data_IF_478168938788
#
_entry.id   IF_478168938788
#
_cell.length_a   1.000
_cell.length_b   1.000
_cell.length_c   1.000
_cell.angle_alpha   90.00
_cell.angle_beta   90.00
_cell.angle_gamma   90.00
#
_symmetry.space_group_name_H-M   'P 1'
#
loop_
_entity.id
_entity.type
_entity.pdbx_description
1 polymer ?
#
# COMPACT_ATOMS: atom_id res chain seq x y z
N UNK A 1 13.67 58.72 31.86
CA UNK A 1 14.53 57.09 32.12
C UNK A 1 14.92 56.97 30.69
N UNK A 2 16.65 57.71 30.16
CA UNK A 2 17.56 56.86 30.55
C UNK A 2 17.29 55.09 29.93
N UNK A 3 18.52 54.36 29.33
CA UNK A 3 19.54 55.08 28.95
C UNK A 3 19.82 53.78 27.14
N UNK A 4 20.37 54.62 26.59
CA UNK A 4 22.10 54.11 25.74
C UNK A 4 22.30 52.56 25.64
N UNK A 5 22.37 52.47 24.46
CA UNK A 5 23.76 51.28 23.73
C UNK A 5 24.24 51.93 22.54
N UNK A 6 25.72 52.02 22.73
CA UNK A 6 26.45 52.46 21.27
C UNK A 6 27.25 52.16 22.07
N UNK A 7 28.29 51.31 20.89
CA UNK A 7 29.77 50.60 20.78
C UNK A 7 29.99 49.39 20.26
N UNK A 8 30.19 48.96 19.07
CA UNK A 8 31.74 49.58 18.25
C UNK A 8 32.58 49.16 18.26
N UNK A 9 33.02 48.82 16.79
CA UNK A 9 34.30 48.44 16.24
C UNK A 9 34.70 47.15 15.22
N UNK A 10 34.53 47.32 14.37
CA UNK A 10 35.32 47.24 13.79
C UNK A 10 36.73 46.56 13.61
N UNK A 11 37.36 45.27 12.99
CA UNK A 11 38.05 45.03 11.94
C UNK A 11 38.28 44.08 10.83
N UNK A 12 38.94 44.61 9.73
CA UNK A 12 38.82 43.47 8.41
C UNK A 12 40.46 43.56 8.04
N UNK A 13 41.04 42.64 7.67
CA UNK A 13 42.25 42.40 6.66
C UNK A 13 43.04 41.48 6.33
N UNK A 14 42.80 40.59 5.72
CA UNK A 14 44.38 40.79 5.03
C UNK A 14 45.64 40.04 5.32
N UNK A 15 45.90 38.84 5.66
CA UNK A 15 46.76 38.54 4.45
C UNK A 15 47.98 36.78 4.65
N UNK A 16 48.00 36.04 3.89
CA UNK A 16 49.58 35.63 3.82
C UNK A 16 49.65 34.01 4.04
N UNK A 17 49.71 33.36 3.27
CA UNK A 17 50.91 32.11 3.20
C UNK A 17 51.50 31.54 3.88
N UNK A 18 51.43 30.22 3.81
CA UNK A 18 52.50 28.85 3.37
C UNK A 18 52.32 27.93 3.37
N UNK A 19 53.08 27.66 1.71
CA UNK A 19 52.61 26.11 0.84
C UNK A 19 53.70 25.27 1.90
N UNK A 20 53.86 23.68 1.77
CA UNK A 20 55.40 23.44 1.50
C UNK A 20 54.56 22.02 0.32
N UNK A 21 55.09 22.11 -0.65
CA UNK A 21 55.31 21.64 -2.23
C UNK A 21 55.94 19.91 -1.77
N UNK A 22 55.53 18.87 -2.27
CA UNK A 22 55.98 17.67 -2.87
C UNK A 22 56.79 17.54 -4.00
N UNK A 23 57.35 17.97 -4.66
CA UNK A 23 57.23 17.93 -6.08
C UNK A 23 58.36 16.70 -6.35
N UNK A 24 58.32 16.47 -7.49
CA UNK A 24 58.69 15.11 -8.44
C UNK A 24 58.55 14.02 -9.47
N UNK A 25 57.80 14.90 -10.75
CA UNK A 25 58.22 14.53 -11.81
C UNK A 25 58.88 13.33 -12.17
N UNK A 26 58.06 12.75 -13.09
CA UNK A 26 58.96 12.70 -14.39
C UNK A 26 57.77 12.83 -15.89
N UNK A 27 57.86 13.81 -16.47
CA UNK A 27 57.15 13.85 -17.79
C UNK A 27 56.71 13.22 -18.70
N UNK A 28 55.71 13.01 -19.87
CA UNK A 28 55.81 12.33 -20.85
C UNK A 28 57.06 12.80 -22.16
N UNK A 29 56.58 12.41 -23.31
CA UNK A 29 55.49 12.50 -24.67
C UNK A 29 55.45 11.57 -25.37
N UNK A 30 53.67 12.24 -26.53
CA UNK A 30 53.88 11.93 -27.58
C UNK A 30 54.14 10.75 -28.85
N UNK A 31 52.95 10.20 -29.19
CA UNK A 31 52.98 10.55 -30.78
C UNK A 31 51.54 10.12 -31.33
N UNK A 32 51.36 10.53 -32.33
CA UNK A 32 50.14 10.38 -32.86
C UNK A 32 49.73 9.19 -33.99
N UNK A 33 48.68 9.24 -34.80
CA UNK A 33 48.61 8.43 -36.12
C UNK A 33 48.19 7.57 -36.64
N UNK A 34 46.50 7.47 -36.76
CA UNK A 34 46.32 6.98 -37.91
C UNK A 34 46.13 5.55 -38.10
N UNK A 35 44.02 4.49 -38.62
CA UNK A 35 43.95 3.50 -39.36
C UNK A 35 44.86 2.70 -40.09
N UNK A 36 44.54 1.54 -39.81
CA UNK A 36 43.46 0.90 -41.01
C UNK A 36 43.54 -0.48 -40.83
N UNK A 37 42.16 -1.32 -41.29
CA UNK A 37 41.57 -2.06 -41.81
C UNK A 37 42.05 -3.87 -41.11
N UNK A 38 40.34 -4.49 -41.16
CA UNK A 38 40.64 -5.90 -41.00
C UNK A 38 41.47 -6.82 -40.76
N UNK A 39 41.13 -8.27 -40.52
CA UNK A 39 40.28 -9.47 -41.15
C UNK A 39 40.04 -10.27 -40.19
N UNK A 40 39.14 -11.46 -40.37
CA UNK A 40 38.38 -12.51 -39.93
C UNK A 40 38.67 -13.29 -39.06
N UNK A 41 38.34 -14.08 -38.00
CA UNK A 41 38.13 -15.67 -38.13
C UNK A 41 36.90 -16.03 -37.02
N UNK A 42 36.06 -17.10 -37.82
CA UNK A 42 35.03 -17.56 -36.81
C UNK A 42 35.34 -18.82 -35.93
N UNK A 43 34.14 -20.17 -35.23
CA UNK A 43 34.35 -20.97 -36.35
C UNK A 43 33.13 -21.54 -36.37
N UNK A 44 32.64 -22.00 -37.08
CA UNK A 44 31.81 -23.32 -37.54
C UNK A 44 31.20 -24.45 -36.27
N UNK A 45 30.66 -24.96 -35.94
CA UNK A 45 29.13 -25.55 -36.78
C UNK A 45 28.49 -26.75 -35.96
N UNK A 46 27.50 -27.65 -36.83
CA UNK A 46 26.99 -28.24 -36.94
C UNK A 46 25.94 -28.81 -35.68
N UNK A 47 24.46 -29.36 -35.75
CA UNK A 47 23.81 -30.08 -36.53
C UNK A 47 22.34 -30.09 -36.63
N UNK A 48 21.81 -30.42 -37.99
CA UNK A 48 20.26 -30.08 -37.96
C UNK A 48 19.96 -31.32 -38.29
N UNK A 49 18.55 -31.67 -38.19
CA UNK A 49 17.48 -32.88 -37.99
C UNK A 49 16.07 -32.69 -38.79
N UNK A 50 15.84 -33.16 -39.85
CA UNK A 50 14.31 -32.52 -40.53
C UNK A 50 13.42 -33.64 -40.44
N UNK A 51 12.10 -32.78 -40.77
CA UNK A 51 11.12 -33.80 -40.97
C UNK A 51 10.20 -34.23 -40.50
N UNK A 52 8.70 -34.23 -40.15
CA UNK A 52 7.63 -33.41 -40.84
C UNK A 52 6.15 -33.69 -39.82
N UNK A 53 5.25 -33.62 -40.65
CA UNK A 53 4.13 -32.48 -40.29
C UNK A 53 2.41 -33.12 -39.41
N UNK A 54 2.12 -31.81 -39.46
CA UNK A 54 0.45 -32.78 -39.20
C UNK A 54 -0.13 -32.86 -37.59
N UNK A 55 -1.01 -32.37 -36.79
CA UNK A 55 -2.39 -31.75 -36.98
C UNK A 55 -2.29 -31.19 -35.86
N UNK A 56 -3.99 -30.12 -36.09
CA UNK A 56 -4.02 -29.13 -35.72
C UNK A 56 -4.49 -29.18 -34.44
N UNK A 57 -4.46 -27.69 -33.33
CA UNK A 57 -5.92 -27.70 -32.45
C UNK A 57 -5.68 -25.90 -32.30
N UNK A 58 -6.11 -25.41 -32.78
CA UNK A 58 -6.46 -23.73 -32.76
C UNK A 58 -7.19 -23.68 -31.60
N UNK A 59 -6.57 -22.91 -30.66
CA UNK A 59 -7.04 -21.80 -30.07
C UNK A 59 -6.69 -20.73 -29.18
N UNK A 60 -6.88 -19.49 -29.60
CA UNK A 60 -6.84 -18.50 -29.32
C UNK A 60 -5.76 -17.34 -28.72
N UNK A 61 -4.80 -16.47 -29.77
CA UNK A 61 -3.67 -15.93 -29.83
C UNK A 61 -3.94 -14.66 -29.92
N UNK A 62 -5.26 -14.53 -30.39
CA UNK A 62 -5.22 -13.16 -31.07
C UNK A 62 -5.97 -12.28 -30.18
N UNK A 63 -6.38 -12.33 -29.18
CA UNK A 63 -7.16 -11.40 -28.31
C UNK A 63 -6.27 -10.91 -26.90
N UNK A 64 -5.61 -11.79 -26.52
CA UNK A 64 -4.15 -11.19 -25.85
C UNK A 64 -3.14 -9.99 -26.70
N UNK A 65 -3.31 -9.91 -28.03
CA UNK A 65 -2.27 -9.26 -28.55
C UNK A 65 -3.34 -7.51 -28.82
N UNK A 66 -4.28 -7.33 -28.86
CA UNK A 66 -5.39 -6.34 -29.00
C UNK A 66 -5.33 -5.79 -27.72
N UNK A 67 -5.59 -6.26 -26.24
CA UNK A 67 -5.46 -5.35 -24.89
C UNK A 67 -4.26 -4.85 -24.94
N UNK A 68 -2.95 -5.60 -24.82
CA UNK A 68 -1.40 -5.53 -24.63
C UNK A 68 -1.19 -3.89 -25.85
N UNK A 69 -2.42 -4.01 -26.53
CA UNK A 69 -1.50 -3.16 -27.68
C UNK A 69 -2.40 -1.40 -27.35
N UNK A 70 -3.26 -1.88 -26.92
CA UNK A 70 -4.55 -0.51 -26.70
C UNK A 70 -3.81 -0.25 -25.17
N UNK A 71 -3.32 -1.00 -24.02
CA UNK A 71 -2.49 -0.73 -23.03
C UNK A 71 -1.30 0.10 -23.31
N UNK A 72 -0.26 -0.49 -24.52
CA UNK A 72 1.03 0.36 -24.57
C UNK A 72 0.71 1.86 -25.52
N UNK A 73 -0.64 1.82 -25.79
CA UNK A 73 -0.85 3.08 -26.79
C UNK A 73 -0.83 4.06 -25.95
N UNK A 74 -2.43 3.94 -24.79
CA UNK A 74 -2.80 4.91 -23.94
C UNK A 74 -2.28 4.85 -22.19
N UNK A 75 -1.24 3.99 -22.35
CA UNK A 75 -1.30 3.71 -20.50
C UNK A 75 -2.28 3.42 -19.57
N UNK A 76 -3.41 2.92 -20.23
CA UNK A 76 -4.36 2.26 -19.74
C UNK A 76 -5.01 1.08 -20.07
N UNK A 77 -4.98 0.44 -19.55
CA UNK A 77 -5.96 -1.45 -19.35
C UNK A 77 -7.26 -1.17 -19.90
N UNK A 78 -7.92 -1.70 -21.09
CA UNK A 78 -8.69 -1.05 -21.98
C UNK A 78 -10.25 -0.95 -21.30
N UNK A 79 -10.32 -1.27 -20.01
CA UNK A 79 -11.91 -1.39 -19.38
C UNK A 79 -11.39 0.28 -18.22
N UNK A 80 -10.53 0.40 -18.39
CA UNK A 80 -10.36 1.98 -17.34
C UNK A 80 -10.25 2.70 -18.57
N UNK A 81 -9.86 2.57 -19.84
CA UNK A 81 -9.50 3.34 -20.50
C UNK A 81 -11.30 3.68 -21.41
N UNK A 82 -11.96 2.91 -21.10
CA UNK A 82 -13.38 2.86 -22.01
C UNK A 82 -13.83 4.11 -20.80
N UNK A 83 -14.03 3.39 -19.45
CA UNK A 83 -14.70 4.13 -18.00
C UNK A 83 -14.20 5.70 -18.30
N UNK A 84 -12.66 6.24 -18.49
CA UNK A 84 -12.23 8.01 -19.22
C UNK A 84 -12.92 8.07 -20.54
N UNK A 85 -13.25 7.36 -21.16
CA UNK A 85 -13.69 7.79 -22.46
C UNK A 85 -15.42 7.86 -21.99
N UNK A 86 -15.74 7.36 -21.52
CA UNK A 86 -17.58 6.98 -21.17
C UNK A 86 -18.09 8.43 -20.31
N UNK A 87 -17.04 9.16 -19.67
CA UNK A 87 -16.87 10.17 -18.79
C UNK A 87 -16.52 11.21 -19.65
N UNK A 88 -15.33 11.24 -20.01
CA UNK A 88 -15.58 12.44 -21.24
C UNK A 88 -16.75 12.21 -22.21
N UNK A 89 -17.45 11.50 -22.84
CA UNK A 89 -18.25 11.80 -23.60
C UNK A 89 -19.64 12.37 -22.94
N UNK A 90 -19.82 11.73 -22.03
CA UNK A 90 -20.90 12.41 -21.09
C UNK A 90 -20.88 13.95 -20.56
N UNK A 91 -19.49 14.35 -20.19
CA UNK A 91 -18.81 15.49 -19.51
C UNK A 91 -19.36 16.79 -20.35
N UNK A 92 -18.53 16.17 -21.89
CA UNK A 92 -17.95 17.50 -22.99
C UNK A 92 -18.76 17.41 -23.76
N UNK A 93 -19.86 15.66 -24.27
CA UNK A 93 -20.96 16.45 -25.38
C UNK A 93 -21.52 17.27 -25.17
N UNK A 94 -21.74 17.88 -26.43
CA UNK A 94 -22.37 19.43 -26.15
C UNK A 94 -22.07 20.81 -25.85
N UNK A 95 -20.85 20.62 -25.29
CA UNK A 95 -19.77 21.47 -24.65
C UNK A 95 -18.55 21.72 -25.05
N UNK A 96 -17.87 20.50 -25.43
CA UNK A 96 -16.51 20.63 -26.21
C UNK A 96 -16.60 20.00 -27.42
N UNK A 97 -17.13 19.42 -28.11
CA UNK A 97 -17.49 18.79 -28.66
C UNK A 97 -18.91 18.44 -29.40
N UNK A 98 -19.20 18.15 -30.64
CA UNK A 98 -20.36 18.02 -30.94
C UNK A 98 -20.50 17.12 -32.18
N UNK A 99 -20.55 15.63 -31.85
CA UNK A 99 -20.52 15.09 -32.65
C UNK A 99 -21.62 15.05 -33.71
N UNK A 100 -21.52 14.27 -35.00
CA UNK A 100 -22.77 14.13 -35.63
C UNK A 100 -23.95 13.31 -35.11
N UNK A 101 -25.35 13.45 -35.73
CA UNK A 101 -26.15 12.57 -35.38
C UNK A 101 -25.72 11.40 -35.71
N UNK A 102 -25.19 10.63 -36.86
CA UNK A 102 -24.91 9.54 -37.06
C UNK A 102 -23.76 8.71 -35.72
N UNK A 103 -22.53 9.36 -35.64
CA UNK A 103 -21.64 9.77 -34.80
C UNK A 103 -22.30 9.18 -33.43
N UNK A 104 -23.01 10.14 -33.22
CA UNK A 104 -24.01 9.75 -31.75
C UNK A 104 -24.62 8.62 -31.67
N UNK A 105 -25.53 8.43 -32.49
CA UNK A 105 -26.13 7.35 -32.60
C UNK A 105 -24.91 5.97 -32.50
N UNK A 106 -24.07 6.09 -33.40
CA UNK A 106 -22.81 4.83 -32.86
C UNK A 106 -22.36 5.12 -31.64
N UNK A 107 -22.03 5.83 -31.00
CA UNK A 107 -21.43 6.13 -30.27
C UNK A 107 -22.37 5.03 -28.68
N UNK A 108 -23.43 5.34 -29.04
CA UNK A 108 -25.30 5.02 -27.87
C UNK A 108 -25.20 3.23 -27.93
N UNK A 109 -25.26 3.60 -29.58
CA UNK A 109 -24.88 1.61 -29.84
C UNK A 109 -24.17 0.83 -29.16
N UNK A 110 -22.47 1.49 -29.45
CA UNK A 110 -21.67 1.02 -28.81
C UNK A 110 -21.31 0.62 -27.33
N UNK A 111 -21.80 1.73 -26.60
CA UNK A 111 -22.34 2.12 -25.37
C UNK A 111 -23.29 0.60 -25.03
N UNK A 112 -24.55 0.48 -25.42
CA UNK A 112 -25.19 -0.33 -25.19
C UNK A 112 -24.75 -1.92 -25.03
N UNK A 113 -23.89 -1.95 -26.50
CA UNK A 113 -23.25 -3.26 -27.13
C UNK A 113 -22.30 -3.68 -25.34
N UNK A 114 -21.53 -2.73 -25.21
CA UNK A 114 -20.39 -2.53 -23.71
C UNK A 114 -21.51 -3.33 -22.69
N UNK A 115 -22.72 -3.00 -22.44
CA UNK A 115 -23.40 -3.08 -21.00
C UNK A 115 -24.39 -3.87 -21.62
N UNK A 116 -25.13 -4.39 -22.58
CA UNK A 116 -25.77 -5.79 -22.62
C UNK A 116 -25.57 -6.45 -23.87
N UNK A 117 -24.63 -6.35 -24.21
CA UNK A 117 -24.34 -7.21 -25.52
C UNK A 117 -25.06 -7.05 -26.93
N UNK A 118 -24.92 -8.05 -27.52
CA UNK A 118 -25.87 -7.60 -29.22
C UNK A 118 -27.05 -7.68 -28.94
N UNK A 119 -27.98 -6.88 -29.81
CA UNK A 119 -29.16 -6.51 -29.58
C UNK A 119 -30.20 -7.68 -29.73
N UNK A 120 -31.00 -7.98 -29.06
CA UNK A 120 -31.67 -9.24 -28.71
C UNK A 120 -33.29 -8.39 -29.39
N UNK A 121 -33.92 -8.84 -30.37
CA UNK A 121 -35.27 -8.05 -30.07
C UNK A 121 -36.73 -8.79 -28.71
N UNK A 122 -36.38 -9.82 -28.34
CA UNK A 122 -36.94 -10.12 -27.57
C UNK A 122 -37.11 -9.61 -26.73
N UNK A 123 -35.92 -8.64 -25.63
CA UNK A 123 -35.37 -7.97 -24.69
C UNK A 123 -35.54 -6.68 -24.75
N UNK A 124 -35.74 -6.39 -26.29
CA UNK A 124 -36.07 -4.97 -26.13
C UNK A 124 -37.33 -4.22 -26.48
N UNK A 125 -38.07 -3.30 -25.47
CA UNK A 125 -39.49 -3.06 -26.06
C UNK A 125 -39.63 -2.39 -26.94
N UNK A 126 -41.17 -2.80 -27.21
CA UNK A 126 -41.29 -2.00 -29.33
C UNK A 126 -41.52 -0.95 -28.93
N UNK A 127 -40.68 -0.22 -29.94
CA UNK A 127 -40.28 1.23 -30.22
C UNK A 127 -41.05 1.52 -30.84
N UNK A 128 -42.47 2.28 -30.36
CA UNK A 128 -43.33 3.03 -30.87
C UNK A 128 -43.38 3.77 -32.69
N UNK A 129 -43.84 3.46 -33.70
CA UNK A 129 -43.68 3.88 -35.22
C UNK A 129 -43.42 5.60 -35.19
N UNK A 130 -43.72 6.36 -34.73
CA UNK A 130 -43.54 7.72 -33.95
C UNK A 130 -42.23 8.03 -33.23
N UNK A 131 -41.45 7.17 -32.64
CA UNK A 131 -40.03 7.39 -31.68
C UNK A 131 -38.97 7.07 -33.36
N UNK A 132 -38.92 7.87 -33.95
CA UNK A 132 -37.98 8.24 -34.65
C UNK A 132 -37.12 7.92 -34.79
N UNK A 133 -36.07 8.48 -33.30
CA UNK A 133 -35.05 8.42 -32.52
C UNK A 133 -34.71 7.16 -31.90
N UNK A 134 -35.56 6.70 -31.41
CA UNK A 134 -35.37 5.06 -31.08
C UNK A 134 -35.83 4.38 -31.81
N UNK A 135 -36.11 4.52 -33.28
CA UNK A 135 -36.01 3.17 -33.95
C UNK A 135 -34.64 3.27 -34.72
N UNK A 136 -33.88 4.54 -34.95
CA UNK A 136 -32.74 4.58 -35.76
C UNK A 136 -31.32 4.28 -34.80
N UNK A 137 -31.86 4.45 -33.08
CA UNK A 137 -30.69 3.61 -32.35
C UNK A 137 -30.85 2.21 -31.89
N UNK A 138 -32.51 2.13 -32.31
CA UNK A 138 -32.46 0.37 -32.58
C UNK A 138 -31.50 0.14 -33.72
N UNK A 139 -32.33 0.04 -34.65
CA UNK A 139 -31.58 -0.31 -35.67
C UNK A 139 -29.87 -0.03 -35.71
N UNK A 140 -28.95 0.88 -35.65
CA UNK A 140 -27.79 0.99 -35.51
C UNK A 140 -27.10 -0.29 -33.99
N UNK A 141 -28.19 0.11 -33.25
CA UNK A 141 -27.18 -1.54 -32.09
C UNK A 141 -27.60 -2.61 -32.94
N UNK A 142 -28.51 -2.95 -33.28
CA UNK A 142 -28.93 -4.07 -33.67
C UNK A 142 -27.81 -4.34 -35.16
N UNK A 143 -27.62 -2.63 -36.53
CA UNK A 143 -26.25 -3.18 -37.30
C UNK A 143 -25.03 -4.12 -36.98
N UNK A 144 -24.58 -3.51 -35.60
CA UNK A 144 -23.89 -3.68 -34.61
C UNK A 144 -23.44 -5.69 -34.39
N UNK A 145 -24.42 -6.51 -34.39
CA UNK A 145 -24.58 -7.17 -34.78
C UNK A 145 -24.37 -7.63 -33.21
N UNK A 146 -22.85 -9.41 -33.71
CA UNK A 146 -22.10 -9.91 -32.28
C UNK A 146 -20.66 -9.61 -32.06
N UNK A 147 -20.46 -8.23 -32.16
CA UNK A 147 -19.27 -7.47 -32.01
C UNK A 147 -19.25 -7.81 -30.49
N UNK A 148 -18.36 -8.14 -30.35
CA UNK A 148 -17.40 -8.47 -28.53
C UNK A 148 -17.78 -7.17 -27.84
N UNK A 149 -17.70 -7.20 -26.46
CA UNK A 149 -17.66 -6.29 -25.46
C UNK A 149 -15.98 -5.48 -25.81
N UNK A 150 -15.27 -6.41 -25.60
CA UNK A 150 -13.62 -5.71 -26.00
C UNK A 150 -13.36 -4.91 -27.11
N UNK A 151 -14.18 -5.28 -27.94
CA UNK A 151 -13.86 -4.63 -29.21
C UNK A 151 -15.08 -3.37 -29.45
N UNK A 152 -16.01 -3.57 -28.91
CA UNK A 152 -16.87 -2.28 -28.63
C UNK A 152 -16.08 -1.55 -27.80
N UNK A 153 -15.62 -1.60 -27.05
CA UNK A 153 -15.22 -0.49 -25.94
C UNK A 153 -14.00 0.16 -27.46
N UNK A 154 -13.09 -0.48 -27.78
CA UNK A 154 -11.96 -0.31 -28.41
C UNK A 154 -12.78 0.23 -30.05
N UNK A 155 -13.69 0.22 -30.24
CA UNK A 155 -14.59 0.95 -31.50
C UNK A 155 -15.36 2.73 -30.77
N UNK A 156 -15.15 1.94 -29.51
CA UNK A 156 -15.96 3.63 -28.86
C UNK A 156 -15.17 4.90 -28.99
N UNK A 157 -13.57 3.88 -28.23
CA UNK A 157 -12.63 4.88 -27.65
C UNK A 157 -11.80 5.54 -29.28
N UNK A 158 -11.93 5.02 -30.33
CA UNK A 158 -11.48 5.45 -31.80
C UNK A 158 -12.67 6.35 -31.97
N UNK A 159 -13.63 6.10 -31.93
CA UNK A 159 -14.55 6.72 -32.53
C UNK A 159 -14.89 8.25 -31.73
N UNK A 160 -14.90 8.29 -30.67
CA UNK A 160 -14.55 9.45 -29.69
C UNK A 160 -13.36 10.17 -29.85
N UNK A 161 -11.70 9.63 -29.66
CA UNK A 161 -10.74 9.94 -30.12
C UNK A 161 -11.05 10.97 -31.90
N UNK A 162 -12.13 10.00 -32.42
CA UNK A 162 -11.83 10.76 -33.73
C UNK A 162 -12.60 12.66 -33.64
N UNK A 163 -13.79 12.46 -33.16
CA UNK A 163 -14.83 13.29 -33.00
C UNK A 163 -14.06 14.17 -31.82
N UNK A 164 -13.60 13.62 -30.71
CA UNK A 164 -12.62 15.13 -30.19
C UNK A 164 -11.40 14.90 -29.88
N UNK A 165 -10.65 15.87 -30.88
CA UNK A 165 -9.13 15.65 -30.16
C UNK A 165 -8.45 16.19 -29.01
N UNK A 166 -9.46 16.84 -28.14
CA UNK A 166 -9.19 16.92 -26.74
C UNK A 166 -9.17 15.63 -25.96
N UNK A 167 -9.92 14.33 -26.83
CA UNK A 167 -9.64 13.29 -25.65
C UNK A 167 -8.21 12.56 -25.71
N UNK A 168 -7.62 12.43 -26.55
CA UNK A 168 -6.26 11.91 -26.34
C UNK A 168 -5.25 12.91 -25.33
N UNK A 169 -5.54 14.15 -25.16
CA UNK A 169 -4.75 15.37 -24.32
C UNK A 169 -5.22 14.74 -22.74
N UNK A 170 -6.38 14.72 -22.81
CA UNK A 170 -7.55 14.30 -21.66
C UNK A 170 -6.90 12.78 -20.85
N UNK A 171 -6.47 12.09 -21.75
CA UNK A 171 -6.55 10.60 -21.00
C UNK A 171 -4.74 10.52 -20.72
N UNK A 172 -3.71 11.25 -21.75
CA UNK A 172 -2.46 11.80 -21.16
C UNK A 172 -2.01 12.37 -19.89
N UNK A 173 -3.31 13.23 -19.68
CA UNK A 173 -3.13 14.07 -18.21
C UNK A 173 -3.39 13.20 -17.01
N UNK A 174 -4.79 12.56 -17.60
CA UNK A 174 -4.58 11.27 -16.30
C UNK A 174 -3.69 10.37 -16.03
N UNK A 175 -3.31 9.82 -17.18
CA UNK A 175 -2.04 8.75 -16.96
C UNK A 175 -0.90 9.38 -15.83
N UNK A 176 -0.18 10.68 -16.44
CA UNK A 176 0.76 11.59 -15.49
C UNK A 176 0.40 11.37 -13.89
N UNK A 177 -1.16 12.22 -14.27
CA UNK A 177 -1.56 12.10 -12.66
C UNK A 177 -2.09 10.51 -11.94
N UNK A 178 -1.91 9.35 -12.41
CA UNK A 178 -2.16 8.14 -11.68
C UNK A 178 -0.79 8.10 -11.52
N UNK A 179 0.61 8.17 -12.44
CA UNK A 179 1.67 7.92 -11.95
C UNK A 179 2.34 8.48 -11.04
N UNK A 180 2.08 9.44 -10.91
CA UNK A 180 2.35 10.98 -10.35
C UNK A 180 1.25 10.50 -8.67
N UNK A 181 0.47 9.88 -8.29
CA UNK A 181 0.18 9.14 -7.11
C UNK A 181 0.77 7.97 -6.85
N UNK A 182 0.97 7.40 -7.94
CA UNK A 182 2.14 5.68 -7.57
C UNK A 182 2.91 6.26 -6.83
N UNK A 183 3.58 7.32 -7.47
CA UNK A 183 5.14 7.52 -7.00
C UNK A 183 5.02 8.16 -5.50
N UNK A 184 4.29 8.86 -5.06
CA UNK A 184 3.85 9.49 -3.97
C UNK A 184 3.21 8.36 -2.63
N UNK A 185 2.83 7.59 -3.30
CA UNK A 185 2.36 6.26 -2.03
C UNK A 185 3.40 5.54 -1.94
N UNK A 186 4.54 5.14 -3.34
CA UNK A 186 5.74 4.53 -2.73
C UNK A 186 6.87 5.32 -2.03
N UNK A 187 6.87 7.09 -2.29
CA UNK A 187 7.58 7.50 -1.40
C UNK A 187 7.42 7.57 0.03
N UNK A 188 5.76 7.64 0.07
CA UNK A 188 5.13 7.79 1.76
C UNK A 188 4.99 6.34 2.76
N UNK A 189 5.36 5.53 1.82
CA UNK A 189 5.74 4.05 2.08
C UNK A 189 7.31 3.94 2.73
N UNK A 190 7.77 4.37 1.48
CA UNK A 190 9.54 4.21 1.88
C UNK A 190 9.48 5.09 3.30
N UNK A 191 9.11 6.30 3.69
CA UNK A 191 8.98 7.39 4.20
C UNK A 191 9.01 6.59 6.10
N UNK A 192 7.72 6.37 5.98
CA UNK A 192 7.22 5.45 7.14
C UNK A 192 8.02 4.61 7.19
N UNK A 193 8.58 3.28 6.53
CA UNK A 193 9.32 2.37 7.00
C UNK A 193 10.40 2.87 7.25
N UNK A 194 11.40 3.97 6.60
CA UNK A 194 12.73 4.48 7.48
C UNK A 194 12.44 4.97 8.88
N UNK A 195 11.11 5.77 9.10
CA UNK A 195 10.99 6.11 10.43
C UNK A 195 10.66 5.48 11.22
N UNK A 196 9.92 4.41 11.16
CA UNK A 196 9.61 3.10 11.51
C UNK A 196 11.05 2.43 12.20
N UNK A 197 11.84 1.69 10.84
CA UNK A 197 13.27 1.39 11.66
C UNK A 197 14.19 2.45 12.28
N UNK A 198 14.42 3.74 12.19
CA UNK A 198 14.55 4.93 12.73
C UNK A 198 14.02 4.84 14.28
N UNK A 199 12.98 5.05 14.60
CA UNK A 199 11.82 4.70 15.98
C UNK A 199 12.52 2.96 16.51
N UNK A 200 12.63 2.21 15.70
CA UNK A 200 13.40 1.00 16.41
C UNK A 200 14.54 0.52 16.97
N UNK A 201 15.48 1.27 15.93
CA UNK A 201 16.96 1.56 16.48
C UNK A 201 16.78 2.78 17.38
N UNK A 202 16.68 3.59 17.81
CA UNK A 202 16.23 4.37 18.59
C UNK A 202 15.96 3.56 20.28
N UNK A 203 14.91 2.92 19.72
CA UNK A 203 14.47 1.80 21.31
C UNK A 203 15.43 0.91 21.71
N UNK A 204 16.04 0.54 20.20
CA UNK A 204 17.31 -0.22 21.45
C UNK A 204 17.99 0.19 21.35
N UNK A 205 18.89 1.37 21.12
CA UNK A 205 20.07 2.02 21.59
C UNK A 205 19.35 2.61 23.11
N UNK A 206 18.12 3.12 23.27
CA UNK A 206 17.89 3.48 24.53
C UNK A 206 17.78 2.22 25.76
N UNK A 207 17.56 0.93 25.14
CA UNK A 207 17.68 -0.35 25.85
C UNK A 207 18.70 -0.82 26.06
N UNK A 208 19.93 -0.49 25.49
CA UNK A 208 21.06 -1.00 25.52
C UNK A 208 21.66 -0.11 26.40
N UNK A 209 21.42 1.49 26.42
CA UNK A 209 22.07 2.42 27.28
C UNK A 209 21.44 1.58 28.76
N UNK A 210 20.40 1.35 28.59
CA UNK A 210 19.52 1.64 30.11
C UNK A 210 20.19 0.21 30.65
N UNK A 211 20.04 -1.04 29.69
CA UNK A 211 21.03 -2.05 30.46
C UNK A 211 22.36 -2.28 30.99
N UNK A 212 23.36 -1.06 29.74
CA UNK A 212 24.65 -0.89 30.62
C UNK A 212 24.63 -0.31 31.85
N UNK A 213 23.58 0.90 32.05
CA UNK A 213 22.90 1.68 33.08
C UNK A 213 23.12 0.99 34.45
N UNK A 214 22.14 -0.17 34.19
CA UNK A 214 22.09 -0.92 35.59
C UNK A 214 22.84 -2.30 35.56
N UNK A 215 23.32 -2.86 34.68
CA UNK A 215 24.53 -3.36 34.77
C UNK A 215 25.69 -2.78 35.93
N UNK A 216 26.23 -1.47 35.17
CA UNK A 216 26.72 -0.19 36.05
C UNK A 216 26.89 -0.32 37.67
N UNK A 217 25.29 0.08 37.99
CA UNK A 217 24.98 0.27 38.68
C UNK A 217 24.45 -1.11 40.03
N UNK A 218 24.77 -2.38 39.23
CA UNK A 218 24.66 -3.54 40.02
C UNK A 218 26.36 -3.82 40.22
N UNK A 219 27.20 -3.40 39.63
CA UNK A 219 28.76 -3.71 39.95
C UNK A 219 29.50 -2.62 40.72
N UNK A 220 28.68 -1.66 40.69
CA UNK A 220 28.60 -0.67 41.70
C UNK A 220 28.36 -1.04 43.09
N UNK A 221 26.63 -1.53 43.06
CA UNK A 221 26.38 -1.81 44.59
C UNK A 221 27.48 -2.98 45.12
N UNK A 222 27.41 -4.10 44.29
CA UNK A 222 28.38 -5.21 44.28
C UNK A 222 29.32 -4.95 45.03
N UNK A 223 30.56 -4.23 44.61
CA UNK A 223 31.71 -3.57 45.09
C UNK A 223 31.55 -2.91 46.40
N UNK A 224 30.16 -2.12 46.27
CA UNK A 224 30.14 -1.54 47.70
C UNK A 224 29.98 -2.62 48.85
N UNK A 225 29.15 -3.16 48.66
CA UNK A 225 28.55 -4.47 49.29
C UNK A 225 29.56 -5.54 49.64
N UNK A 226 30.67 -5.46 48.82
CA UNK A 226 31.75 -6.28 48.79
C UNK A 226 32.97 -5.14 49.78
N UNK A 227 32.80 -4.20 49.58
CA UNK A 227 33.73 -3.50 50.64
C UNK A 227 33.80 -3.61 51.85
N UNK A 228 32.01 -3.12 51.88
CA UNK A 228 31.58 -3.21 53.70
C UNK A 228 31.73 -4.77 54.23
N UNK A 229 31.50 -5.63 53.20
CA UNK A 229 31.97 -6.64 54.11
C UNK A 229 33.53 -6.78 54.51
N UNK A 230 34.35 -6.85 53.64
CA UNK A 230 35.72 -6.63 54.02
C UNK A 230 35.61 -5.64 55.18
N UNK A 231 35.65 -4.46 54.52
CA UNK A 231 35.48 -3.58 56.22
C UNK A 231 35.09 -4.50 57.78
N UNK A 232 34.15 -4.95 57.57
CA UNK A 232 33.56 -5.49 59.13
C UNK A 232 33.94 -6.65 58.98
N UNK A 233 34.94 -7.42 58.62
CA UNK A 233 35.19 -8.81 58.89
C UNK A 233 37.22 -7.91 59.23
N UNK A 234 37.20 -6.83 59.00
CA UNK A 234 38.94 -5.92 59.65
C UNK A 234 38.39 -6.07 60.37
N UNK A 235 37.70 -5.35 60.80
CA UNK A 235 37.03 -4.58 62.25
C UNK A 235 36.49 -5.75 63.17
N UNK A 236 35.71 -6.85 62.87
CA UNK A 236 36.45 -8.01 63.59
C UNK A 236 37.32 -8.16 64.09
N UNK A 237 38.27 -8.63 63.17
CA UNK A 237 39.47 -9.13 63.22
C UNK A 237 40.20 -8.68 64.36
N UNK A 238 40.46 -6.79 64.30
CA UNK A 238 40.48 -5.83 64.60
C UNK A 238 40.25 -6.06 66.14
N UNK A 239 39.02 -6.61 65.89
CA UNK A 239 38.26 -6.43 68.33
C UNK A 239 38.93 -7.68 68.68
N UNK A 240 39.30 -8.78 68.15
CA UNK A 240 39.77 -9.90 68.24
C UNK A 240 40.98 -10.30 69.05
N UNK A 241 41.95 -9.13 67.76
CA UNK A 241 43.11 -8.73 68.61
C UNK A 241 43.42 -8.22 69.57
N UNK A 242 42.36 -7.03 70.00
CA UNK A 242 42.23 -6.19 71.22
C UNK A 242 41.69 -6.83 72.00
N UNK A 243 41.09 -8.01 72.19
CA UNK A 243 40.23 -8.49 73.27
C UNK A 243 41.33 -9.63 73.86
N UNK A 244 42.17 -10.32 72.83
CA UNK A 244 43.17 -11.40 73.18
C UNK A 244 44.30 -10.63 74.01
N UNK A 245 44.91 -9.74 73.39
CA UNK A 245 45.75 -8.53 73.89
C UNK A 245 45.16 -8.28 75.30
N UNK A 246 44.38 -7.37 75.64
CA UNK A 246 43.41 -7.18 76.55
C UNK A 246 43.36 -8.39 77.66
N UNK A 247 43.50 -9.31 77.13
CA UNK A 247 43.22 -10.63 78.08
C UNK A 247 44.79 -10.81 78.99
N UNK A 248 45.48 -10.96 77.77
CA UNK A 248 47.13 -11.58 78.47
C UNK A 248 47.71 -10.36 79.33
N UNK A 249 47.20 -8.86 78.65
CA UNK A 249 47.49 -8.01 79.78
C UNK A 249 46.85 -7.22 81.04
N UNK A 250 45.58 -7.57 80.85
CA UNK A 250 44.94 -7.53 81.90
C UNK A 250 45.25 -7.20 83.51
N UNK A 251 45.65 -8.52 83.91
CA UNK A 251 46.81 -8.56 85.62
C UNK A 251 47.69 -7.45 85.60
N UNK A 252 48.55 -7.45 84.92
CA UNK A 252 49.48 -6.24 84.81
C UNK A 252 48.95 -5.45 84.52
N UNK A 253 48.16 -4.60 83.68
CA UNK A 253 47.64 -3.55 83.90
C UNK A 253 46.77 -3.44 85.22
N UNK A 254 46.01 -3.83 85.51
CA UNK A 254 45.43 -3.33 86.57
C UNK A 254 46.16 -3.28 87.79
N UNK A 255 47.00 -4.39 88.51
CA UNK A 255 48.44 -3.75 89.06
C UNK A 255 48.96 -2.47 89.12
N UNK A 256 49.13 -2.56 87.87
CA UNK A 256 50.09 -1.14 87.78
C UNK A 256 48.66 0.44 87.89
N UNK A 257 47.94 0.13 87.55
CA UNK A 257 46.80 1.05 87.40
C UNK A 257 46.53 1.29 89.43
N UNK A 258 46.58 0.06 89.74
CA UNK A 258 46.09 0.50 91.18
C UNK A 258 47.27 0.79 91.90
N UNK A 259 48.60 0.55 91.69
CA UNK A 259 49.60 0.94 92.39
C UNK A 259 49.31 3.22 92.05
N UNK A 260 49.64 3.30 90.99
CA UNK A 260 49.10 4.29 90.59
C UNK A 260 47.92 5.44 90.78
N UNK A 261 47.04 5.06 90.55
CA UNK A 261 45.81 5.49 91.63
C UNK A 261 44.79 4.41 92.43
N UNK A 262 45.60 4.31 93.80
CA UNK A 262 44.88 3.27 94.66
C UNK A 262 43.62 3.43 94.80
N UNK A 263 42.93 4.87 94.94
CA UNK A 263 41.78 5.36 95.80
C UNK A 263 40.56 6.07 94.62
N UNK A 264 41.22 5.79 93.47
CA UNK A 264 40.17 6.10 91.91
C UNK A 264 40.40 4.96 90.94
N UNK A 265 39.05 4.25 90.92
CA UNK A 265 38.74 3.25 90.39
C UNK A 265 38.27 3.88 88.78
N UNK A 266 38.13 4.76 88.17
CA UNK A 266 37.78 5.37 87.53
C UNK A 266 38.71 6.25 86.79
N UNK A 267 39.88 6.74 87.21
CA UNK A 267 41.07 6.77 86.69
C UNK A 267 42.10 5.57 86.21
N UNK A 268 42.09 4.38 86.94
CA UNK A 268 42.42 3.12 87.12
C UNK A 268 41.61 2.77 85.34
N UNK A 269 40.82 3.03 85.45
CA UNK A 269 40.43 2.20 84.15
C UNK A 269 40.26 3.00 82.93
N UNK A 270 40.79 4.51 83.04
CA UNK A 270 41.53 5.52 81.98
C UNK A 270 42.55 5.11 81.94
N UNK A 271 43.38 5.20 82.82
CA UNK A 271 45.35 4.71 82.25
C UNK A 271 45.55 2.86 81.74
N UNK A 272 44.45 1.94 82.39
CA UNK A 272 44.09 0.79 82.13
C UNK A 272 44.08 1.00 80.21
N UNK A 273 42.73 1.60 79.92
CA UNK A 273 42.65 1.63 78.77
C UNK A 273 43.61 2.41 77.75
N UNK A 274 44.09 3.43 77.91
CA UNK A 274 45.30 4.33 77.53
C UNK A 274 46.92 3.27 77.35
N UNK A 275 47.32 2.37 78.34
CA UNK A 275 48.19 1.30 78.28
C UNK A 275 47.50 0.04 77.39
N UNK A 276 46.69 -0.33 77.05
CA UNK A 276 46.04 -1.48 75.93
C UNK A 276 45.95 -0.65 74.70
N UNK A 277 45.78 0.34 74.58
CA UNK A 277 45.90 1.25 73.31
C UNK A 277 46.89 1.27 72.38
N UNK A 278 48.38 2.09 73.87
CA UNK A 278 49.60 2.56 73.56
C UNK A 278 50.03 0.08 73.35
N UNK A 279 49.58 -0.51 74.01
CA UNK A 279 50.14 -1.86 73.64
C UNK A 279 50.02 -2.31 71.92
N UNK A 280 48.42 -2.03 71.85
CA UNK A 280 48.04 -2.50 70.71
C UNK A 280 48.59 -2.01 69.52
N UNK A 281 48.76 -0.95 69.58
CA UNK A 281 49.66 0.07 68.58
C UNK A 281 51.14 -0.52 68.54
N UNK A 282 52.08 -0.92 69.44
CA UNK A 282 52.76 -0.71 69.91
C UNK A 282 52.74 -2.52 68.71
N UNK A 283 51.98 -3.30 69.41
CA UNK A 283 51.78 -4.87 68.47
C UNK A 283 51.22 -4.70 66.94
N UNK A 284 50.82 -3.81 66.69
CA UNK A 284 50.29 -3.81 64.99
C UNK A 284 51.44 -3.17 64.56
N UNK A 285 52.44 -2.51 64.98
CA UNK A 285 53.71 -1.55 64.14
C UNK A 285 54.64 -2.97 64.34
N UNK A 286 54.75 -4.12 65.21
CA UNK A 286 55.61 -5.35 65.32
C UNK A 286 54.96 -5.85 63.90
N UNK A 287 53.58 -6.26 63.96
CA UNK A 287 53.05 -7.00 63.36
C UNK A 287 53.35 -6.44 61.94
N UNK A 288 53.60 -5.24 61.25
CA UNK A 288 53.22 -4.27 60.16
C UNK A 288 55.01 -4.87 59.81
N UNK A 289 55.75 -4.55 60.66
CA UNK A 289 57.19 -4.61 60.59
C UNK A 289 57.56 -6.44 59.76
N UNK A 290 56.69 -7.72 60.52
CA UNK A 290 56.61 -8.74 59.99
C UNK A 290 55.89 -9.24 58.65
N UNK A 291 55.52 -8.62 58.59
CA UNK A 291 54.24 -8.83 57.28
C UNK A 291 55.55 -8.21 56.18
N UNK A 292 55.91 -7.10 56.37
CA UNK A 292 56.82 -6.47 55.08
C UNK A 292 58.23 -6.70 54.67
N UNK A 293 58.47 -8.02 55.91
CA UNK A 293 59.84 -9.04 55.96
C UNK A 293 59.31 -10.28 55.53
N UNK A 294 58.10 -10.34 55.70
CA UNK A 294 57.66 -12.19 54.64
C UNK A 294 57.33 -11.33 53.61
N UNK A 295 56.73 -10.37 52.73
CA UNK A 295 56.59 -9.97 51.72
C UNK A 295 57.94 -9.72 50.55
N UNK A 296 58.91 -9.06 51.50
CA UNK A 296 60.20 -9.05 50.75
C UNK A 296 60.62 -10.02 50.32
N UNK A 297 60.89 -11.39 51.71
CA UNK A 297 61.59 -13.12 51.67
C UNK A 297 60.48 -13.63 50.63
N UNK A 298 59.07 -13.59 50.29
CA UNK A 298 57.98 -13.84 49.11
C UNK A 298 58.90 -13.09 47.60
N UNK A 299 59.02 -12.31 47.63
CA UNK A 299 59.12 -11.25 46.19
C UNK A 299 60.98 -11.97 45.95
N UNK A 300 61.76 -11.91 47.00
CA UNK A 300 63.19 -12.59 46.22
C UNK A 300 62.88 -14.08 45.83
N UNK A 301 62.08 -14.73 46.51
CA UNK A 301 62.06 -16.46 46.28
C UNK A 301 61.15 -16.24 44.88
N UNK A 302 60.47 -15.84 44.44
CA UNK A 302 59.65 -15.52 43.57
C UNK A 302 60.99 -15.47 42.38
N UNK A 303 61.95 -14.26 42.28
CA UNK A 303 62.71 -13.66 41.81
C UNK A 303 63.75 -14.90 41.51
N UNK A 304 64.05 -15.73 42.58
CA UNK A 304 64.40 -17.00 42.13
C UNK A 304 63.88 -18.35 41.20
N UNK A 305 62.57 -18.21 41.79
CA UNK A 305 61.64 -19.15 40.78
C UNK A 305 61.45 -18.69 39.53
N UNK A 306 61.67 -17.30 39.16
CA UNK A 306 61.61 -17.18 37.77
C UNK A 306 62.56 -17.02 37.32
N UNK A 307 64.16 -17.20 37.65
CA UNK A 307 65.33 -17.49 37.52
C UNK A 307 65.49 -18.76 36.82
N UNK A 308 64.53 -19.54 37.81
CA UNK A 308 64.46 -21.36 38.04
C UNK A 308 63.59 -21.64 36.36
N UNK A 309 62.88 -20.73 36.25
CA UNK A 309 61.65 -21.04 34.91
C UNK A 309 62.16 -21.04 33.98
N UNK A 310 62.98 -19.54 33.90
CA UNK A 310 63.81 -19.29 32.71
C UNK A 310 64.85 -20.26 32.12
N UNK A 311 65.63 -20.93 32.94
CA UNK A 311 66.24 -21.70 32.73
C UNK A 311 65.72 -23.41 31.82
N UNK A 312 64.42 -23.38 32.13
CA UNK A 312 63.82 -24.89 32.17
C UNK A 312 63.01 -24.97 30.37
N UNK A 313 63.08 -23.54 30.16
CA UNK A 313 62.02 -23.70 28.64
C UNK A 313 63.24 -23.66 27.58
N UNK A 314 63.87 -24.63 27.46
CA UNK A 314 64.95 -24.71 26.56
C UNK A 314 65.23 -26.39 25.93
N UNK A 315 63.96 -27.12 26.50
CA UNK A 315 63.92 -28.22 26.29
C UNK A 315 62.31 -29.14 26.07
N UNK A 316 62.95 -29.31 24.18
CA UNK A 316 61.57 -30.61 23.64
C UNK A 316 60.40 -30.38 23.81
N UNK A 317 59.74 -30.44 22.89
CA UNK A 317 58.57 -30.74 21.72
C UNK A 317 58.09 -31.92 22.11
N UNK A 318 56.90 -31.69 21.20
CA UNK A 318 55.70 -32.94 20.53
C UNK A 318 55.34 -33.87 21.74
N UNK A 319 54.64 -34.38 21.06
CA UNK A 319 52.93 -34.58 20.42
C UNK A 319 52.06 -35.71 20.65
N UNK A 320 50.43 -35.22 20.41
CA UNK A 320 49.88 -36.68 20.12
C UNK A 320 48.00 -36.13 19.70
N UNK A 321 47.21 -36.76 18.60
CA UNK A 321 47.41 -37.33 17.94
C UNK A 321 45.78 -37.17 17.07
N UNK A 322 45.81 -37.56 16.40
CA UNK A 322 44.70 -37.93 15.46
C UNK A 322 43.69 -39.22 15.97
N UNK A 323 42.58 -38.15 14.52
CA UNK A 323 41.67 -39.71 14.31
C UNK A 323 40.16 -40.18 15.16
N UNK A 324 39.22 -40.68 14.44
CA UNK A 324 38.36 -40.47 12.85
C UNK A 324 36.58 -41.06 13.29
N UNK A 325 36.01 -41.15 11.52
CA UNK A 325 34.92 -41.79 11.21
C UNK A 325 33.52 -42.07 12.08
N UNK A 326 32.28 -41.93 11.15
CA UNK A 326 31.02 -42.21 11.17
C UNK A 326 30.76 -43.71 11.11
N UNK A 327 29.73 -44.48 10.75
CA UNK A 327 28.35 -44.27 10.36
C UNK A 327 27.77 -45.19 10.94
N UNK A 328 26.16 -45.49 10.64
CA UNK A 328 25.21 -46.38 10.40
C UNK A 328 24.11 -46.21 10.47
N UNK A 329 22.90 -46.73 10.09
CA UNK A 329 22.72 -47.48 8.53
C UNK A 329 21.43 -48.04 8.24
N UNK A 330 20.84 -48.10 7.33
CA UNK A 330 19.09 -48.55 6.94
C UNK A 330 17.54 -48.23 7.60
N UNK A 331 17.24 -48.15 6.84
CA UNK A 331 16.02 -49.03 6.71
C UNK A 331 14.25 -48.58 6.09
N UNK A 332 14.15 -48.47 4.82
CA UNK A 332 13.17 -49.19 3.87
C UNK A 332 11.64 -49.06 4.34
N UNK A 333 10.92 -48.10 3.55
CA UNK A 333 9.81 -48.50 3.00
C UNK A 333 8.47 -48.38 3.71
N UNK A 334 7.35 -47.61 2.65
CA UNK A 334 6.28 -47.77 1.48
C UNK A 334 5.24 -48.65 2.47
N UNK A 335 3.83 -48.23 2.22
CA UNK A 335 2.63 -48.39 1.82
C UNK A 335 1.63 -47.54 1.90
N UNK A 336 1.13 -47.32 0.35
CA UNK A 336 -0.24 -47.66 0.19
C UNK A 336 -1.62 -48.22 0.39
N UNK A 337 -2.31 -47.24 -0.20
CA UNK A 337 -3.59 -47.66 -0.27
C UNK A 337 -4.36 -46.48 -0.87
N UNK A 338 -4.66 -45.95 -1.84
CA UNK A 338 -5.99 -46.13 -3.01
C UNK A 338 -7.14 -45.89 -3.17
N UNK A 339 -7.70 -45.20 -3.95
CA UNK A 339 -8.75 -45.30 -4.49
C UNK A 339 -10.26 -44.73 -3.97
N UNK A 340 -11.09 -44.02 -4.19
CA UNK A 340 -12.59 -44.68 -5.19
C UNK A 340 -13.31 -43.50 -5.89
N UNK A 341 -13.76 -43.95 -6.97
CA UNK A 341 -14.06 -43.00 -8.01
C UNK A 341 -15.84 -43.41 -8.05
N UNK A 342 -16.45 -42.42 -8.91
CA UNK A 342 -17.80 -42.72 -9.41
C UNK A 342 -18.21 -41.91 -10.28
N UNK A 343 -18.27 -41.76 -11.67
CA UNK A 343 -19.39 -41.23 -12.58
C UNK A 343 -20.96 -41.03 -12.31
N UNK A 344 -21.49 -40.25 -13.55
CA UNK A 344 -22.76 -40.86 -13.79
C UNK A 344 -23.25 -39.84 -14.96
N UNK A 345 -23.97 -40.26 -15.99
CA UNK A 345 -23.99 -39.37 -17.34
C UNK A 345 -25.80 -38.88 -17.92
N UNK A 346 -25.40 -37.95 -18.69
CA UNK A 346 -26.47 -37.62 -19.76
C UNK A 346 -27.94 -37.16 -19.69
N UNK A 347 -28.25 -36.32 -20.45
CA UNK A 347 -29.37 -35.49 -21.69
C UNK A 347 -30.44 -36.60 -22.00
N UNK A 348 -31.28 -35.87 -23.06
CA UNK A 348 -31.83 -34.93 -23.57
C UNK A 348 -33.40 -34.95 -23.63
N UNK A 349 -33.78 -33.70 -24.29
CA UNK A 349 -34.58 -33.10 -24.84
C UNK A 349 -36.23 -33.54 -25.28
N UNK A 350 -36.79 -32.74 -25.43
CA UNK A 350 -37.89 -32.79 -26.93
C UNK A 350 -38.65 -31.37 -27.26
N UNK A 351 -39.67 -31.26 -27.92
CA UNK A 351 -39.98 -30.60 -28.77
C UNK A 351 -41.64 -30.40 -29.09
N UNK A 352 -42.05 -29.44 -30.02
CA UNK A 352 -43.22 -28.96 -30.98
C UNK A 352 -44.95 -28.61 -30.16
N UNK A 353 -45.51 -28.06 -31.16
CA UNK A 353 -46.93 -27.88 -31.64
C UNK A 353 -47.86 -26.89 -30.82
N UNK A 354 -48.40 -25.96 -31.55
CA UNK A 354 -49.31 -25.66 -33.05
C UNK A 354 -50.65 -25.52 -32.66
N UNK A 355 -51.31 -23.79 -33.29
CA UNK A 355 -52.49 -23.98 -33.77
C UNK A 355 -54.14 -24.03 -32.67
N UNK A 356 -54.75 -22.57 -32.81
CA UNK A 356 -56.60 -22.48 -32.78
C UNK A 356 -56.77 -21.46 -31.96
N UNK A 357 -57.83 -20.90 -32.29
CA UNK A 357 -58.14 -19.16 -32.34
C UNK A 357 -59.27 -18.67 -30.84
N UNK A 358 -59.01 -18.23 -30.69
CA UNK A 358 -59.58 -17.30 -29.77
C UNK A 358 -60.02 -15.53 -29.05
N UNK A 359 -61.13 -16.04 -28.80
CA UNK A 359 -62.22 -14.68 -28.72
C UNK A 359 -61.34 -13.29 -28.32
N UNK A 360 -60.25 -12.67 -28.76
CA UNK A 360 -59.49 -11.70 -28.30
C UNK A 360 -59.10 -10.74 -29.73
N UNK A 361 -60.50 -10.76 -30.67
CA UNK A 361 -59.58 -9.47 -31.81
C UNK A 361 -60.61 -8.19 -30.67
N UNK A 362 -59.09 -6.91 -30.97
CA UNK A 362 -59.28 -5.63 -30.18
C UNK A 362 -61.05 -5.25 -31.05
N UNK A 363 -61.68 -4.25 -30.63
CA UNK A 363 -62.92 -3.83 -31.30
C UNK A 363 -62.42 -2.77 -32.26
N UNK A 364 -63.08 -3.01 -33.28
CA UNK A 364 -62.65 -2.36 -34.78
C UNK A 364 -63.06 -0.70 -34.44
N UNK A 365 -61.81 -0.10 -34.53
CA UNK A 365 -61.94 1.76 -34.16
C UNK A 365 -62.18 2.28 -35.42
N UNK A 366 -63.43 3.22 -35.65
CA UNK A 366 -62.78 3.82 -37.01
C UNK A 366 -61.68 4.97 -36.66
N UNK A 367 -61.20 5.22 -38.38
CA UNK A 367 -60.47 5.94 -39.03
C UNK A 367 -60.27 7.22 -37.99
N UNK A 368 -59.51 8.23 -37.10
CA UNK A 368 -59.46 9.10 -36.90
C UNK A 368 -59.68 10.09 -37.66
N UNK A 369 -60.59 10.93 -37.33
CA UNK A 369 -60.55 12.14 -38.15
C UNK A 369 -59.80 13.36 -37.69
N UNK A 370 -59.07 14.10 -38.44
CA UNK A 370 -58.90 15.33 -37.83
C UNK A 370 -59.27 16.98 -37.84
N UNK A 371 -59.17 18.03 -37.37
CA UNK A 371 -59.79 18.66 -37.34
C UNK A 371 -58.57 20.06 -37.11
N UNK A 372 -58.82 21.13 -37.38
CA UNK A 372 -58.26 22.12 -37.18
C UNK A 372 -58.86 23.55 -36.66
N UNK A 373 -59.00 24.16 -35.40
CA UNK A 373 -59.86 24.95 -34.89
C UNK A 373 -59.10 26.47 -35.89
N UNK A 374 -59.69 27.54 -36.29
CA UNK A 374 -59.62 28.40 -37.22
C UNK A 374 -58.68 29.66 -35.78
N UNK A 375 -59.30 29.53 -34.50
CA UNK A 375 -58.90 30.87 -33.45
C UNK A 375 -57.83 29.84 -32.62
N UNK A 376 -56.63 29.39 -33.05
CA UNK A 376 -55.86 28.93 -32.01
C UNK A 376 -54.90 29.83 -30.84
N UNK A 377 -54.98 30.85 -31.28
CA UNK A 377 -54.72 32.30 -30.33
C UNK A 377 -55.37 32.09 -29.66
N UNK A 378 -57.17 32.32 -29.15
CA UNK A 378 -58.08 32.01 -28.35
C UNK A 378 -58.32 31.09 -27.37
N UNK A 379 -57.47 29.63 -28.68
CA UNK A 379 -57.42 28.74 -27.84
C UNK A 379 -56.71 28.87 -26.63
N UNK A 380 -55.15 28.81 -26.92
CA UNK A 380 -53.96 29.00 -26.62
C UNK A 380 -54.14 29.85 -25.26
N UNK A 381 -54.65 31.03 -24.97
CA UNK A 381 -54.83 31.92 -23.86
C UNK A 381 -56.17 31.37 -22.93
N UNK A 382 -57.05 30.94 -23.11
CA UNK A 382 -57.92 30.13 -22.33
C UNK A 382 -57.33 28.60 -21.60
N UNK A 383 -56.42 27.85 -22.71
CA UNK A 383 -55.93 27.00 -21.97
C UNK A 383 -54.92 27.26 -20.92
N UNK A 384 -54.53 28.77 -21.10
CA UNK A 384 -52.83 28.91 -20.71
C UNK A 384 -53.35 29.37 -19.11
N UNK A 385 -54.77 29.62 -18.69
CA UNK A 385 -55.36 29.45 -17.57
C UNK A 385 -55.19 28.72 -16.51
N UNK A 386 -55.17 27.09 -17.02
CA UNK A 386 -55.06 26.06 -16.35
C UNK A 386 -53.65 25.85 -16.40
N UNK A 387 -52.97 25.98 -15.21
CA UNK A 387 -51.28 25.22 -15.21
C UNK A 387 -51.52 23.77 -15.42
N UNK A 388 -52.47 23.22 -15.06
CA UNK A 388 -52.68 21.26 -15.22
C UNK A 388 -53.00 21.25 -16.73
N UNK A 389 -53.24 22.13 -17.59
CA UNK A 389 -53.60 22.01 -18.61
C UNK A 389 -52.56 22.45 -19.73
N UNK A 390 -51.40 22.88 -19.37
CA UNK A 390 -50.05 22.81 -20.08
C UNK A 390 -48.68 22.20 -19.38
N UNK A 391 -47.94 21.87 -20.40
CA UNK A 391 -47.28 20.88 -20.15
C UNK A 391 -45.67 21.62 -21.37
N UNK A 392 -44.75 21.51 -20.67
CA UNK A 392 -43.48 21.82 -21.24
C UNK A 392 -42.45 20.39 -21.81
N UNK A 393 -42.34 20.79 -22.97
CA UNK A 393 -41.47 19.42 -23.37
C UNK A 393 -40.16 19.74 -23.58
N UNK A 394 -39.13 19.76 -23.09
CA UNK A 394 -37.51 19.42 -22.89
C UNK A 394 -36.57 19.16 -24.20
N UNK A 395 -36.03 19.17 -24.83
CA UNK A 395 -35.63 19.04 -25.99
C UNK A 395 -34.86 17.04 -26.01
N UNK A 396 -35.36 16.29 -26.74
CA UNK A 396 -35.52 14.76 -26.28
C UNK A 396 -35.92 14.21 -25.79
N UNK A 397 -37.38 14.97 -24.25
CA UNK A 397 -37.93 14.48 -23.47
C UNK A 397 -38.96 13.92 -24.70
N UNK A 398 -39.72 12.96 -23.78
CA UNK A 398 -40.69 11.98 -24.56
C UNK A 398 -41.95 12.15 -23.11
N UNK A 399 -43.29 12.81 -23.45
CA UNK A 399 -44.32 13.19 -22.56
C UNK A 399 -45.30 12.36 -22.75
N UNK A 400 -45.69 11.30 -22.14
CA UNK A 400 -46.46 10.03 -22.55
C UNK A 400 -47.80 10.74 -21.48
N UNK A 401 -49.27 11.04 -22.33
CA UNK A 401 -50.24 11.10 -21.33
C UNK A 401 -51.20 10.51 -21.48
N UNK A 402 -51.69 9.69 -20.50
CA UNK A 402 -52.67 8.58 -20.28
C UNK A 402 -54.07 9.24 -19.50
N UNK A 403 -55.21 8.53 -20.69
CA UNK A 403 -56.17 9.30 -20.35
C UNK A 403 -57.24 8.23 -20.31
N UNK A 404 -57.48 7.61 -19.45
CA UNK A 404 -58.82 6.55 -19.43
C UNK A 404 -60.28 7.09 -20.19
N UNK A 405 -60.35 5.86 -20.73
CA UNK A 405 -61.68 6.02 -21.43
C UNK A 405 -62.86 5.34 -20.77
N UNK A 406 -64.34 6.37 -20.48
CA UNK A 406 -65.34 6.06 -20.05
C UNK A 406 -66.41 5.12 -20.37
N UNK A 407 -66.39 4.01 -19.84
CA UNK A 407 -67.12 2.47 -20.16
C UNK A 407 -68.17 2.98 -21.43
N UNK A 408 -68.93 4.04 -21.02
CA UNK A 408 -70.15 4.21 -22.22
C UNK A 408 -69.98 4.95 -23.09
N UNK A 409 -68.58 5.72 -23.51
CA UNK A 409 -67.89 6.30 -24.65
C UNK A 409 -67.71 5.73 -25.49
N UNK A 410 -68.89 6.57 -26.81
CA UNK A 410 -68.75 5.82 -27.74
C UNK A 410 -67.97 7.04 -28.89
N UNK A 411 -67.43 8.13 -28.43
CA UNK A 411 -66.18 8.55 -29.12
C UNK A 411 -64.96 9.68 -28.64
N UNK A 412 -63.73 9.48 -28.97
CA UNK A 412 -62.74 9.94 -28.15
C UNK A 412 -62.58 11.65 -29.25
N UNK A 413 -62.52 12.77 -27.85
CA UNK A 413 -61.60 14.05 -28.76
C UNK A 413 -60.92 14.75 -28.59
N UNK A 414 -59.52 14.84 -28.44
CA UNK A 414 -58.49 15.52 -28.47
C UNK A 414 -57.75 16.56 -28.82
N UNK A 415 -58.05 17.67 -28.62
CA UNK A 415 -57.28 18.98 -28.91
C UNK A 415 -56.19 19.44 -28.44
N UNK A 416 -55.02 19.54 -28.72
CA UNK A 416 -53.70 20.41 -28.49
C UNK A 416 -53.56 21.26 -28.79
N UNK A 417 -51.85 22.13 -29.04
CA UNK A 417 -51.68 23.71 -29.42
C UNK A 417 -50.09 23.50 -29.02
N UNK A 418 -48.86 23.57 -30.10
CA UNK A 418 -47.90 23.80 -29.51
C UNK A 418 -47.55 25.19 -29.77
N UNK A 419 -46.32 25.60 -28.77
CA UNK A 419 -45.63 27.18 -29.05
C UNK A 419 -44.84 27.21 -30.22
N UNK A 420 -44.34 25.83 -30.87
CA UNK A 420 -43.02 26.58 -31.40
C UNK A 420 -43.31 25.46 -32.75
N UNK A 421 -44.30 24.71 -32.93
CA UNK A 421 -44.59 23.65 -34.08
C UNK A 421 -43.37 22.82 -34.14
N UNK A 422 -42.47 22.30 -33.06
CA UNK A 422 -41.22 21.67 -33.29
C UNK A 422 -41.68 20.25 -32.34
N UNK A 423 -43.18 19.99 -31.83
CA UNK A 423 -43.11 18.58 -31.78
C UNK A 423 -43.60 17.45 -32.61
N UNK A 424 -43.00 16.48 -32.17
CA UNK A 424 -44.19 15.10 -33.08
C UNK A 424 -44.91 14.68 -31.90
N UNK A 425 -46.22 14.03 -32.37
CA UNK A 425 -46.83 13.57 -31.71
C UNK A 425 -47.41 12.17 -32.33
N UNK A 426 -47.74 11.67 -31.14
CA UNK A 426 -48.77 10.35 -31.64
C UNK A 426 -49.82 9.51 -30.60
N UNK A 427 -50.47 8.57 -30.93
CA UNK A 427 -51.71 8.04 -30.10
C UNK A 427 -51.45 6.64 -30.48
N UNK A 428 -51.53 6.01 -29.25
CA UNK A 428 -52.22 4.58 -29.10
C UNK A 428 -53.08 4.49 -28.43
N UNK A 429 -53.64 3.38 -28.75
CA UNK A 429 -54.92 2.40 -27.85
C UNK A 429 -54.96 1.95 -26.91
N UNK A 430 -54.86 1.37 -25.45
CA UNK A 430 -54.88 0.34 -24.83
C UNK A 430 -55.67 -0.10 -24.30
N UNK A 431 -55.94 -1.73 -24.56
CA UNK A 431 -57.17 -1.71 -23.88
C UNK A 431 -57.13 -2.57 -22.54
N UNK A 432 -57.46 -1.85 -21.25
CA UNK A 432 -57.39 -2.04 -20.21
C UNK A 432 -58.52 -2.76 -19.58
N UNK A 433 -58.96 -3.44 -18.35
CA UNK A 433 -59.75 -3.55 -17.53
C UNK A 433 -59.51 -2.43 -16.09
N UNK A 434 -59.31 -1.52 -16.63
CA UNK A 434 -58.43 -1.04 -15.27
C UNK A 434 -59.83 0.15 -14.67
N UNK A 435 -59.62 -0.15 -13.32
CA UNK A 435 -60.43 0.35 -12.61
C UNK A 435 -60.45 2.17 -12.23
N UNK A 436 -58.98 2.93 -12.34
CA UNK A 436 -58.75 3.54 -12.52
C UNK A 436 -59.20 4.55 -13.32
N UNK A 437 -59.84 5.71 -13.23
CA UNK A 437 -59.86 7.44 -13.70
C UNK A 437 -59.33 8.66 -13.92
N UNK A 438 -58.09 8.26 -12.97
CA UNK A 438 -57.07 9.14 -13.19
C UNK A 438 -56.35 9.14 -13.80
N UNK A 439 -56.33 10.78 -14.68
CA UNK A 439 -55.54 11.35 -15.76
C UNK A 439 -53.88 10.83 -15.26
N UNK A 440 -52.72 10.62 -15.86
CA UNK A 440 -51.94 10.42 -15.13
C UNK A 440 -50.34 10.84 -16.51
N UNK A 441 -49.71 11.41 -16.45
CA UNK A 441 -48.46 12.03 -16.73
C UNK A 441 -47.42 11.22 -16.77
N UNK A 442 -46.42 10.80 -17.75
CA UNK A 442 -45.39 10.56 -17.57
C UNK A 442 -44.15 11.20 -18.66
N UNK A 443 -42.83 11.65 -17.84
CA UNK A 443 -42.33 12.60 -17.93
C UNK A 443 -40.70 11.30 -18.40
N UNK A 444 -40.47 11.06 -19.79
CA UNK A 444 -39.33 10.11 -20.13
C UNK A 444 -37.87 10.94 -20.24
N UNK A 445 -37.08 11.28 -19.82
CA UNK A 445 -36.07 11.92 -20.54
C UNK A 445 -36.10 10.59 -20.97
N UNK A 446 -35.11 10.95 -22.41
CA UNK A 446 -35.07 9.37 -23.13
C UNK A 446 -33.36 8.77 -23.40
N UNK A 447 -33.43 9.09 -21.93
CA UNK A 447 -32.16 8.50 -21.17
C UNK A 447 -32.20 7.43 -19.65
N UNK A 448 -33.65 7.64 -19.64
CA UNK A 448 -34.27 7.33 -18.55
C UNK A 448 -34.65 5.48 -18.30
N UNK A 449 -33.81 4.80 -18.86
CA UNK A 449 -33.95 3.23 -18.60
C UNK A 449 -32.70 3.01 -18.54
N UNK A 450 -31.77 3.77 -17.74
CA UNK A 450 -30.32 2.91 -17.55
C UNK A 450 -29.64 3.08 -16.18
N UNK A 451 -30.96 3.18 -15.09
CA UNK A 451 -30.74 2.61 -13.70
C UNK A 451 -30.66 1.72 -13.65
N UNK A 452 -30.36 0.66 -13.57
CA UNK A 452 -30.15 -1.03 -13.12
C UNK A 452 -28.72 -0.76 -12.64
N UNK A 453 -28.06 -1.17 -11.54
CA UNK A 453 -26.83 -1.47 -10.89
C UNK A 453 -25.98 -2.60 -11.45
N UNK A 454 -24.46 -1.95 -11.75
CA UNK A 454 -23.20 -2.65 -10.95
C UNK A 454 -22.35 -2.19 -11.68
#
# INVERSE_FOLDING_TARGET
MATEVQSGDLNGGNASRLEVSIDGLTLSPDSEGEADQADALGPHSCEHSTADPSDTSSRDDGELDAENSVERIWGFPLVELYGLALRFFKEKDGKAFHPTYEEKLRLVALQKQVSQGPYNPDTSPEVGFFDVLGNDRRREWAALGNIGKEESMVEFVKLLNKCCTLFAPFVASHKIEKEEQERKRIEEEEQRRREEEERERLMQEEERRRREEEERLRREEEQRRQAEEERLRVEQQKQQIMAALNAQTAVQFQQYAAQQYPDSPEQQLILIRQLQEQHYQQYMQQLYQVQLAQQQAALQKQQEDAIVLSKLEASETSAFSLGEDAPTVNGQAESSVDSIDREAELEPAEEVTENGPTADSPPVIAAPSMWTRPQIKDFKEKIRQDVDSVITVGRGEVVTVRVPTHEEGSYLFWEFATDHYDIGFGVFFEWTDSTNASVSVHVSESSDEDEDEE
#
